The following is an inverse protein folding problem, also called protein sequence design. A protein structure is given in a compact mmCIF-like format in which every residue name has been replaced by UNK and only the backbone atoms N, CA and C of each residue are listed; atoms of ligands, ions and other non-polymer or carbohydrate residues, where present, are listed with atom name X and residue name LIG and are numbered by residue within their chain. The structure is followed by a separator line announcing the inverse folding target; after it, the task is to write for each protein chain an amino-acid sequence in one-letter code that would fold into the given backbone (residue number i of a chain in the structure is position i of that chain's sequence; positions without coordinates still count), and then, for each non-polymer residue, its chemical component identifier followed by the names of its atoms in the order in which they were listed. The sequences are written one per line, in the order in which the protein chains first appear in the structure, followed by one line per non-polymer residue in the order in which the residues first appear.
data_IF_360529208645
#
_entry.id   IF_360529208645
#
_cell.length_a   1.000
_cell.length_b   1.000
_cell.length_c   1.000
_cell.angle_alpha   90.00
_cell.angle_beta   90.00
_cell.angle_gamma   90.00
#
_symmetry.space_group_name_H-M   'P 1'
#
loop_
_entity.id
_entity.type
_entity.pdbx_description
1 polymer ?
#
# COMPACT_ATOMS: atom_id res chain seq x y z
N UNK A 1 3.41 -7.15 -11.72
CA UNK A 1 4.25 -7.58 -10.45
C UNK A 1 3.41 -8.93 -9.75
N UNK A 2 4.81 -9.79 -9.70
CA UNK A 2 4.23 -11.38 -8.63
C UNK A 2 4.50 -11.38 -7.05
N UNK A 3 3.75 -11.34 -6.41
CA UNK A 3 3.68 -11.77 -4.98
C UNK A 3 4.70 -13.14 -4.83
N UNK A 4 5.50 -13.30 -4.03
CA UNK A 4 6.03 -14.67 -3.50
C UNK A 4 4.82 -15.92 -3.04
N UNK A 5 3.97 -15.44 -1.94
CA UNK A 5 3.18 -16.45 -1.16
C UNK A 5 1.61 -16.22 -1.76
N UNK A 6 1.80 -15.35 -1.80
CA UNK A 6 0.23 -14.56 -3.07
C UNK A 6 -0.83 -14.54 -1.25
N UNK A 7 -1.82 -13.54 -1.98
CA UNK A 7 -2.96 -13.46 -0.74
C UNK A 7 -4.47 -14.31 -1.44
N UNK A 8 -4.59 -15.38 -0.06
CA UNK A 8 -5.94 -16.00 -0.33
C UNK A 8 -6.76 -14.99 0.00
N UNK A 9 -7.81 -15.49 -1.27
CA UNK A 9 -9.59 -14.51 -1.34
C UNK A 9 -9.86 -15.83 -2.15
N UNK A 10 -11.56 -16.08 -1.43
CA UNK A 10 -12.74 -16.80 -1.79
C UNK A 10 -11.77 -18.41 -1.81
N UNK A 11 -11.88 -18.71 -2.65
CA UNK A 11 -11.44 -20.38 -3.13
C UNK A 11 -9.89 -20.45 -3.77
N UNK A 12 -9.18 -19.18 -4.01
CA UNK A 12 -8.15 -19.01 -4.81
C UNK A 12 -6.76 -18.27 -3.90
N UNK A 13 -6.36 -18.12 -4.60
CA UNK A 13 -4.95 -17.66 -4.39
C UNK A 13 -4.45 -16.51 -5.46
N UNK A 14 -3.96 -15.38 -5.03
CA UNK A 14 -3.53 -14.14 -5.94
C UNK A 14 -2.19 -14.03 -5.68
N UNK A 15 -1.78 -13.46 -6.77
CA UNK A 15 -0.13 -13.59 -6.79
C UNK A 15 0.49 -12.49 -7.94
N UNK A 16 -0.11 -11.51 -8.64
CA UNK A 16 -0.37 -10.68 -9.47
C UNK A 16 -0.33 -9.23 -8.74
N UNK A 17 0.42 -8.10 -8.97
CA UNK A 17 0.17 -6.84 -8.50
C UNK A 17 0.73 -5.75 -8.82
N UNK A 18 0.06 -5.18 -8.68
CA UNK A 18 0.96 -3.58 -9.19
C UNK A 18 0.80 -2.45 -7.96
N UNK A 19 1.38 -1.71 -8.11
CA UNK A 19 1.82 -0.22 -6.97
C UNK A 19 1.63 0.78 -7.58
N UNK A 20 1.45 1.83 -6.83
CA UNK A 20 1.14 3.41 -7.07
C UNK A 20 1.73 4.09 -6.43
N UNK A 21 1.77 5.39 -6.44
CA UNK A 21 2.23 6.75 -5.33
C UNK A 21 1.11 6.79 -4.49
N UNK A 22 1.28 7.50 -3.27
CA UNK A 22 0.46 8.09 -2.71
C UNK A 22 0.11 9.38 -2.83
N UNK A 23 -1.02 9.66 -3.25
CA UNK A 23 -1.30 10.92 -3.68
C UNK A 23 -2.38 11.87 -2.46
N UNK A 24 -2.83 12.80 -2.21
CA UNK A 24 -3.58 13.62 -1.26
C UNK A 24 -4.53 13.08 -0.91
N UNK A 25 -4.98 12.82 -2.25
CA UNK A 25 -6.72 12.12 -1.73
C UNK A 25 -6.47 10.93 -1.60
N UNK A 26 -5.48 9.81 -1.83
CA UNK A 26 -5.23 8.72 -1.37
C UNK A 26 -4.83 8.75 0.30
N UNK A 27 -4.12 9.38 0.61
CA UNK A 27 -4.12 9.76 2.07
C UNK A 27 -5.27 10.54 3.15
N UNK A 28 -6.10 11.07 2.51
CA UNK A 28 -7.30 11.47 2.81
C UNK A 28 -8.37 9.99 2.76
N UNK A 29 -8.00 8.98 2.44
CA UNK A 29 -9.17 7.94 2.08
C UNK A 29 -8.19 7.07 3.46
N UNK A 30 -7.21 6.82 3.12
CA UNK A 30 -6.55 5.87 3.97
C UNK A 30 -6.65 6.70 6.34
N UNK A 31 -7.08 7.71 5.91
CA UNK A 31 -7.11 8.65 6.94
C UNK A 31 -8.36 8.47 7.69
N UNK A 32 -9.33 8.55 6.83
CA UNK A 32 -10.86 7.59 6.77
C UNK A 32 -10.89 6.43 7.28
N UNK A 33 -9.89 5.33 6.63
CA UNK A 33 -10.26 4.23 7.08
C UNK A 33 -9.90 4.06 8.53
N UNK A 34 -8.71 4.83 8.91
CA UNK A 34 -7.83 4.66 10.29
C UNK A 34 -9.17 5.20 11.43
N UNK A 35 -10.02 6.50 11.06
CA UNK A 35 -11.35 7.26 11.88
C UNK A 35 -12.40 5.83 11.65
N UNK A 36 -12.57 4.86 10.98
CA UNK A 36 -13.49 3.66 11.03
C UNK A 36 -12.88 3.03 11.61
N UNK A 37 -11.42 2.53 11.70
CA UNK A 37 -11.05 2.03 13.09
C UNK A 37 -11.40 1.50 14.30
N UNK A 38 -11.18 3.54 14.73
CA UNK A 38 -11.50 4.02 15.86
C UNK A 38 -10.09 4.82 16.46
N UNK A 39 -8.80 4.59 15.59
CA UNK A 39 -7.59 4.73 15.74
C UNK A 39 -7.36 6.41 15.38
N UNK A 40 -8.14 7.29 15.46
CA UNK A 40 -7.36 8.48 14.78
C UNK A 40 -7.24 9.00 15.72
N UNK A 41 -8.07 9.33 17.10
CA UNK A 41 -8.02 9.52 18.28
C UNK A 41 -6.97 9.28 19.55
N UNK A 42 -6.60 8.27 19.02
CA UNK A 42 -5.70 6.99 20.24
C UNK A 42 -3.98 7.77 20.05
N UNK A 43 -4.00 7.75 21.39
CA UNK A 43 -2.34 8.61 21.53
C UNK A 43 -1.27 7.40 21.72
N UNK A 44 -1.70 6.49 21.59
CA UNK A 44 -0.92 5.19 21.76
C UNK A 44 -1.46 4.13 20.45
N UNK A 45 -0.33 3.15 20.28
CA UNK A 45 -0.97 1.99 19.50
C UNK A 45 -0.09 0.68 19.80
N UNK A 46 -1.28 -0.05 19.51
CA UNK A 46 -0.50 -1.08 19.53
C UNK A 46 0.03 -1.99 18.43
N UNK A 47 1.33 -2.55 18.71
CA UNK A 47 1.83 -3.14 17.50
C UNK A 47 1.03 -3.87 16.26
N UNK A 48 -0.61 -4.49 16.45
CA UNK A 48 -1.38 -4.72 15.61
C UNK A 48 -2.25 -3.45 15.15
N UNK A 49 -2.01 -2.36 15.74
CA UNK A 49 -2.83 -0.95 15.79
C UNK A 49 -2.33 -0.16 14.85
N UNK A 50 -0.47 -0.36 14.69
CA UNK A 50 0.21 0.30 14.44
C UNK A 50 -0.07 -0.11 12.67
N UNK A 51 0.31 -1.27 12.69
CA UNK A 51 0.24 -2.21 11.35
C UNK A 51 -0.97 -1.87 10.93
N UNK A 52 -2.14 -2.05 11.74
CA UNK A 52 -3.38 -1.28 10.72
C UNK A 52 -3.39 0.02 10.03
N UNK A 53 -2.95 1.14 10.80
CA UNK A 53 -2.52 2.28 10.08
C UNK A 53 -1.67 2.38 8.93
N UNK A 54 -0.57 1.42 9.37
CA UNK A 54 0.12 1.44 8.10
C UNK A 54 -0.13 0.97 6.67
N UNK A 55 -1.32 -0.03 6.64
CA UNK A 55 -1.84 -1.14 6.10
C UNK A 55 -2.88 -0.04 5.28
N UNK A 56 -3.67 0.66 6.15
CA UNK A 56 -4.41 1.65 5.48
C UNK A 56 -3.66 2.53 4.51
N UNK A 57 -3.04 3.18 4.62
CA UNK A 57 -1.97 3.94 3.62
C UNK A 57 -1.60 2.58 2.51
N UNK A 58 -1.20 2.00 2.73
CA UNK A 58 -0.63 0.92 2.11
C UNK A 58 -2.13 0.35 0.75
N UNK A 59 -2.83 0.34 1.63
CA UNK A 59 -4.53 0.09 0.57
C UNK A 59 -4.58 0.75 -0.69
N UNK A 60 -4.12 1.81 -0.37
CA UNK A 60 -4.02 3.27 -1.43
C UNK A 60 -3.33 2.90 -2.11
N UNK A 61 -1.97 2.21 -2.05
CA UNK A 61 -1.34 2.29 -3.33
C UNK A 61 -1.09 0.92 -3.84
N UNK A 62 -2.02 -0.31 -3.54
CA UNK A 62 -2.09 -1.31 -4.27
C UNK A 62 -3.02 -2.02 -4.91
N UNK A 63 -2.90 -2.67 -5.90
CA UNK A 63 -3.72 -3.43 -6.15
C UNK A 63 -4.07 -4.55 -6.54
N UNK A 64 -4.28 -5.81 -6.25
CA UNK A 64 -4.67 -7.32 -6.11
C UNK A 64 -5.15 -7.87 -7.47
N UNK A 65 -4.42 -8.00 -8.41
CA UNK A 65 -5.28 -8.19 -9.75
C UNK A 65 -6.38 -9.58 -9.49
N UNK A 66 -7.41 -9.75 -9.59
CA UNK A 66 -8.85 -10.25 -9.29
C UNK A 66 -9.26 -10.27 -7.92
N UNK A 67 -8.86 -9.38 -7.57
CA UNK A 67 -9.54 -8.89 -5.78
C UNK A 67 -9.97 -7.68 -6.04
N UNK A 68 -10.98 -7.01 -5.87
CA UNK A 68 -11.43 -5.39 -5.87
C UNK A 68 -11.14 -4.99 -5.00
N UNK A 69 -10.78 -3.42 -4.91
CA UNK A 69 -10.03 -2.64 -4.31
C UNK A 69 -10.54 -2.33 -2.97
N UNK A 70 -12.00 -2.91 -3.00
CA UNK A 70 -12.91 -2.05 -1.81
C UNK A 70 -12.52 -3.41 -0.85
N UNK A 71 -12.16 -4.64 -1.62
CA UNK A 71 -11.92 -5.44 -0.30
C UNK A 71 -10.62 -5.19 0.28
N UNK A 72 -9.26 -4.60 0.13
CA UNK A 72 -8.06 -4.81 0.15
C UNK A 72 -7.88 -4.18 1.30
N UNK A 73 -8.63 -4.48 2.39
CA UNK A 73 -9.14 -3.37 3.62
C UNK A 73 -7.97 -3.70 4.58
N UNK A 74 -7.81 -2.39 5.24
CA UNK A 74 -6.38 -2.82 6.26
C UNK A 74 -6.33 -4.17 7.28
N UNK A 75 -7.93 -4.43 7.70
CA UNK A 75 -8.04 -5.59 8.45
C UNK A 75 -7.75 -7.01 7.69
N UNK A 76 -8.24 -6.80 6.37
CA UNK A 76 -7.72 -8.05 5.55
C UNK A 76 -6.61 -8.27 5.16
N UNK A 77 -5.64 -7.10 4.97
CA UNK A 77 -4.19 -7.51 4.51
C UNK A 77 -3.17 -8.03 6.18
N UNK A 78 -3.76 -7.01 7.30
CA UNK A 78 -2.91 -7.62 8.41
C UNK A 78 -3.48 -9.49 8.45
N UNK A 79 -4.41 -9.72 7.73
CA UNK A 79 -5.18 -11.38 7.95
C UNK A 79 -4.17 -12.10 7.04
N UNK A 80 -4.16 -11.34 6.20
CA UNK A 80 -3.88 -12.40 4.70
C UNK A 80 -2.53 -12.12 4.16
N UNK A 81 -1.88 -11.00 3.92
CA UNK A 81 -0.96 -10.50 3.55
C UNK A 81 0.47 -11.46 4.29
N UNK A 82 1.20 -12.04 3.72
CA UNK A 82 2.72 -12.38 4.07
C UNK A 82 3.48 -11.42 4.31
N UNK A 83 4.65 -11.52 5.47
CA UNK A 83 5.39 -10.80 5.57
C UNK A 83 6.44 -10.61 4.51
N UNK A 84 6.87 -11.91 3.86
CA UNK A 84 8.01 -12.09 2.82
C UNK A 84 7.04 -10.99 1.76
N UNK A 85 5.86 -11.33 1.47
CA UNK A 85 5.05 -10.47 0.11
C UNK A 85 4.90 -8.93 1.05
N UNK A 86 4.42 -8.51 2.05
CA UNK A 86 4.54 -6.94 2.62
C UNK A 86 6.04 -6.41 1.83
N UNK A 87 6.90 -6.66 2.67
CA UNK A 87 8.10 -6.79 1.82
C UNK A 87 8.75 -6.36 0.75
N UNK A 88 8.26 -7.30 0.26
CA UNK A 88 8.40 -7.20 -1.90
C UNK A 88 7.29 -5.77 -1.77
N UNK A 89 6.41 -5.97 -1.87
CA UNK A 89 5.10 -4.79 -2.00
C UNK A 89 5.84 -2.82 -1.81
N UNK A 90 5.74 -2.88 -0.36
CA UNK A 90 6.80 -1.79 0.13
C UNK A 90 8.02 -1.69 -0.48
N UNK A 91 9.18 -2.65 -1.03
CA UNK A 91 10.51 -2.09 -1.84
C UNK A 91 9.60 -1.91 -3.12
N UNK A 92 8.75 -2.50 -3.48
CA UNK A 92 8.13 -1.95 -5.06
C UNK A 92 7.82 -0.03 -5.28
N UNK A 93 6.95 0.03 -4.19
CA UNK A 93 6.76 1.02 -3.97
C UNK A 93 8.04 2.01 -4.05
N UNK A 94 8.86 1.93 -2.82
CA UNK A 94 10.22 2.05 -2.94
C UNK A 94 11.11 2.66 -4.18
N UNK A 95 10.98 1.77 -4.97
CA UNK A 95 11.87 1.88 -6.08
C UNK A 95 10.66 2.84 -7.48
N UNK A 96 9.52 2.56 -7.21
CA UNK A 96 8.47 3.59 -8.46
C UNK A 96 8.64 4.64 -8.28
N UNK A 97 8.67 5.26 -6.60
CA UNK A 97 9.09 6.39 -5.83
C UNK A 97 10.67 7.10 -6.69
N UNK A 98 11.59 6.57 -6.44
CA UNK A 98 12.75 6.42 -6.52
C UNK A 98 13.20 6.80 -8.11
N UNK A 99 12.06 5.95 -9.00
CA UNK A 99 12.21 6.14 -10.71
C UNK A 99 11.67 7.68 -11.03
N UNK A 100 10.61 7.99 -10.22
CA UNK A 100 9.63 8.98 -10.68
C UNK A 100 10.28 10.12 -10.50
N UNK A 101 11.45 10.00 -9.11
CA UNK A 101 12.26 11.24 -8.27
C UNK A 101 13.24 11.65 -9.48
N UNK A 102 14.20 10.35 -10.16
CA UNK A 102 15.18 10.56 -11.14
C UNK A 102 14.90 11.12 -12.04
N UNK A 103 13.51 10.56 -12.94
CA UNK A 103 13.11 11.30 -13.63
C UNK A 103 12.53 12.58 -14.06
N UNK A 104 12.40 12.97 -12.58
CA UNK A 104 12.04 14.81 -12.58
C UNK A 104 12.94 15.56 -12.34
N UNK A 105 14.19 15.00 -11.51
CA UNK A 105 15.38 15.72 -12.13
C UNK A 105 15.96 15.69 -13.03
N UNK A 106 16.26 14.71 -13.75
CA UNK A 106 16.82 14.73 -15.26
C UNK A 106 15.76 15.65 -16.13
N UNK A 107 14.40 16.05 -15.93
CA UNK A 107 13.75 16.67 -16.82
C UNK A 107 14.11 18.41 -15.81
N UNK A 108 14.59 18.50 -15.09
CA UNK A 108 14.62 19.85 -14.44
C UNK A 108 16.22 19.99 -14.39
N UNK A 109 16.77 18.99 -15.08
CA UNK A 109 18.49 19.69 -15.03
C UNK A 109 18.01 20.01 -17.25
N UNK A 110 17.45 19.09 -18.28
CA UNK A 110 17.10 20.05 -19.16
C UNK A 110 16.74 21.07 -19.41
N UNK A 111 15.41 21.55 -18.49
CA UNK A 111 14.74 22.41 -18.45
C UNK A 111 15.81 23.75 -18.02
N UNK A 112 16.83 23.72 -17.20
CA UNK A 112 17.84 24.79 -16.36
C UNK A 112 18.85 24.81 -17.91
N UNK A 113 18.90 24.26 -18.84
CA UNK A 113 19.68 24.54 -19.73
C UNK A 113 19.20 25.71 -20.51
#
# INVERSE_FOLDING_TARGET
MRLLLGIPYGDSRYFDFDVRLLTLGGECAALEKVAELGLDEKEKFTKAEQMLVDLAYLSEQLDIIGIAQDKLTPQFLLDNLATDDYVLITQAIADLRKKHIDAGESQSKVEAE
#
